data_IF_568902919414
#
_entry.id   IF_568902919414
#
_cell.length_a   1.000
_cell.length_b   1.000
_cell.length_c   1.000
_cell.angle_alpha   90.00
_cell.angle_beta   90.00
_cell.angle_gamma   90.00
#
_symmetry.space_group_name_H-M   'P 1'
#
loop_
_entity.id
_entity.type
_entity.pdbx_description
1 polymer ?
#
# COMPACT_ATOMS: atom_id res chain seq x y z
N UNK A 1 -16.17 22.15 26.72
CA UNK A 1 -15.25 21.68 25.86
C UNK A 1 -14.32 22.76 26.22
N UNK A 2 -12.80 22.53 26.20
CA UNK A 2 -11.81 23.25 26.60
C UNK A 2 -11.58 24.16 25.51
N UNK A 3 -11.15 25.31 25.77
CA UNK A 3 -11.12 26.58 24.52
C UNK A 3 -9.60 26.37 24.18
N UNK A 4 -9.01 25.72 23.44
CA UNK A 4 -7.88 25.53 22.51
C UNK A 4 -6.85 26.68 21.90
N UNK A 5 -8.16 28.07 22.12
CA UNK A 5 -7.24 29.35 21.61
C UNK A 5 -6.21 29.78 22.86
N UNK A 6 -6.78 29.68 24.48
CA UNK A 6 -5.74 30.11 24.90
C UNK A 6 -4.56 29.14 25.09
N UNK A 7 -4.22 28.06 24.63
CA UNK A 7 -3.01 27.05 25.23
C UNK A 7 -1.24 27.18 24.56
N UNK A 8 -0.89 27.53 25.31
CA UNK A 8 0.46 27.90 24.92
C UNK A 8 1.03 26.54 23.97
N UNK A 9 2.35 26.77 23.29
CA UNK A 9 2.50 26.07 22.35
C UNK A 9 3.14 25.06 23.24
N UNK A 10 3.70 24.86 24.45
CA UNK A 10 4.61 23.83 25.20
C UNK A 10 3.03 22.99 25.57
N UNK A 11 1.47 23.21 25.74
CA UNK A 11 0.83 22.79 26.75
C UNK A 11 0.08 22.40 25.08
N UNK A 12 -0.18 22.58 24.16
CA UNK A 12 -0.56 21.83 22.88
C UNK A 12 0.35 20.52 22.65
N UNK A 13 1.76 21.02 22.59
CA UNK A 13 2.58 19.61 22.86
C UNK A 13 2.22 18.34 23.38
N UNK A 14 2.30 18.73 25.26
CA UNK A 14 1.80 17.92 25.58
C UNK A 14 0.40 17.42 25.57
N UNK A 15 -0.37 17.89 25.47
CA UNK A 15 -1.64 17.75 25.33
C UNK A 15 -1.68 16.48 23.94
N UNK A 16 -1.06 17.18 23.06
CA UNK A 16 -0.77 16.29 21.93
C UNK A 16 -0.14 14.69 22.49
N UNK A 17 0.67 15.27 23.20
CA UNK A 17 1.83 13.88 23.77
C UNK A 17 0.31 12.59 24.49
N UNK A 18 -0.65 13.62 25.58
CA UNK A 18 -1.41 12.49 26.29
C UNK A 18 -2.41 12.41 25.31
N UNK A 19 -2.59 13.01 24.25
CA UNK A 19 -4.00 12.40 23.16
C UNK A 19 -3.51 11.02 22.34
N UNK A 20 -1.89 11.02 22.20
CA UNK A 20 -1.24 9.74 21.47
C UNK A 20 -1.00 8.62 22.36
N UNK A 21 -0.74 8.42 23.66
CA UNK A 21 -0.76 7.74 24.25
C UNK A 21 -1.97 7.22 24.92
N UNK A 22 -3.23 8.06 25.34
CA UNK A 22 -4.48 7.36 25.43
C UNK A 22 -5.00 6.65 24.47
N UNK A 23 -4.87 7.23 22.87
CA UNK A 23 -5.19 6.27 22.02
C UNK A 23 -4.28 4.70 22.11
N UNK A 24 -2.72 5.14 22.13
CA UNK A 24 -1.78 3.56 22.35
C UNK A 24 -2.66 2.47 23.07
N UNK A 25 -3.21 3.17 24.64
CA UNK A 25 -3.82 2.17 25.51
C UNK A 25 -5.45 1.84 24.94
N UNK A 26 -5.72 2.92 24.32
CA UNK A 26 -7.49 2.33 23.32
C UNK A 26 -6.98 1.13 22.53
N UNK A 27 -5.96 1.49 21.77
CA UNK A 27 -5.58 0.42 20.95
C UNK A 27 -5.13 -1.08 21.51
N UNK A 28 -4.32 -1.01 22.30
CA UNK A 28 -4.13 -2.28 23.25
C UNK A 28 -5.43 -3.05 24.14
N UNK A 29 -6.41 -2.35 24.30
CA UNK A 29 -7.91 -2.69 24.74
C UNK A 29 -8.55 -3.00 23.71
N UNK A 30 -7.85 -3.05 22.14
CA UNK A 30 -9.07 -3.17 20.86
C UNK A 30 -9.86 -2.51 20.18
N UNK A 31 -10.06 -0.94 21.22
CA UNK A 31 -11.22 0.10 20.85
C UNK A 31 -10.66 0.67 19.79
N UNK A 32 -10.76 -0.39 18.70
CA UNK A 32 -9.76 0.85 17.45
C UNK A 32 -9.64 2.43 16.68
N UNK A 33 -11.61 2.84 17.10
CA UNK A 33 -12.53 3.67 16.76
C UNK A 33 -11.76 4.36 17.33
N UNK A 34 -11.65 4.65 19.23
CA UNK A 34 -11.57 5.32 19.66
C UNK A 34 -10.30 5.87 19.76
N UNK A 35 -9.26 4.71 19.72
CA UNK A 35 -7.73 4.75 18.97
C UNK A 35 -7.29 5.77 17.82
N UNK A 36 -7.98 5.56 16.98
CA UNK A 36 -8.21 6.61 15.28
C UNK A 36 -8.39 8.04 15.91
N UNK A 37 -9.87 7.89 16.61
CA UNK A 37 -10.03 9.56 17.10
C UNK A 37 -8.88 10.32 17.96
N UNK A 38 -8.45 9.47 18.83
CA UNK A 38 -7.69 9.83 19.93
C UNK A 38 -6.07 10.45 19.17
N UNK A 39 -5.58 9.24 17.94
CA UNK A 39 -4.74 9.66 17.41
C UNK A 39 -4.65 10.84 16.24
N UNK A 40 -5.88 10.94 15.67
CA UNK A 40 -6.07 12.14 15.06
C UNK A 40 -6.56 13.26 15.56
N UNK A 41 -7.13 13.54 16.67
CA UNK A 41 -6.82 15.00 17.41
C UNK A 41 -5.80 15.19 17.95
N UNK A 42 -4.31 14.40 18.35
CA UNK A 42 -3.18 14.03 17.99
C UNK A 42 -2.79 15.39 17.45
N UNK A 43 -3.08 14.33 15.79
CA UNK A 43 -2.01 15.04 14.66
C UNK A 43 -3.09 16.46 14.53
N UNK A 44 -3.76 16.78 15.32
CA UNK A 44 -4.68 18.09 15.15
C UNK A 44 -3.98 19.30 15.58
N UNK A 45 -3.53 18.88 16.86
CA UNK A 45 -2.98 19.29 18.03
C UNK A 45 -1.25 20.08 17.27
N UNK A 46 -0.67 18.64 17.21
CA UNK A 46 1.20 18.46 16.57
C UNK A 46 0.84 19.40 15.43
N UNK A 47 -0.37 19.14 14.53
CA UNK A 47 -0.16 20.02 13.03
C UNK A 47 -0.13 21.27 13.05
N UNK A 48 -1.19 21.78 14.08
CA UNK A 48 -1.18 23.18 14.44
C UNK A 48 -0.26 23.82 14.81
N UNK A 49 0.37 23.41 15.71
CA UNK A 49 1.94 23.69 15.89
C UNK A 49 3.10 24.14 15.22
N UNK A 50 3.28 22.97 13.94
CA UNK A 50 4.02 23.24 12.78
C UNK A 50 3.02 24.22 11.63
N UNK A 51 1.95 24.43 11.75
CA UNK A 51 1.69 25.40 10.83
C UNK A 51 2.18 26.48 11.59
N UNK A 52 1.49 26.87 13.04
CA UNK A 52 1.70 28.41 13.91
C UNK A 52 3.50 28.86 13.67
N UNK A 53 4.38 27.48 13.82
CA UNK A 53 5.82 28.00 14.02
C UNK A 53 6.44 28.36 12.49
N UNK A 54 5.56 28.03 11.41
CA UNK A 54 5.80 27.87 10.31
C UNK A 54 5.19 29.44 9.68
N UNK A 55 4.32 29.92 10.04
CA UNK A 55 3.51 31.28 10.12
C UNK A 55 4.34 32.13 10.95
N UNK A 56 4.67 31.96 11.72
CA UNK A 56 5.95 32.93 12.77
C UNK A 56 6.94 32.81 11.70
N UNK A 57 7.08 31.66 11.10
CA UNK A 57 8.95 32.13 10.41
C UNK A 57 8.61 33.12 9.09
N UNK A 58 7.49 33.06 8.47
CA UNK A 58 7.03 33.66 7.20
C UNK A 58 6.65 35.30 7.31
N UNK A 59 6.41 35.76 9.00
CA UNK A 59 6.52 37.13 9.15
C UNK A 59 7.87 37.29 9.39
N UNK A 60 8.92 36.95 8.93
CA UNK A 60 10.26 37.89 9.10
C UNK A 60 10.70 37.73 7.91
N UNK A 61 10.90 38.94 6.94
CA UNK A 61 11.51 39.46 6.08
C UNK A 61 13.26 38.95 6.07
N UNK A 62 12.93 37.67 5.73
CA UNK A 62 14.38 36.62 5.28
C UNK A 62 13.92 36.31 4.12
N UNK A 63 15.02 36.50 3.10
CA UNK A 63 15.07 36.25 1.88
C UNK A 63 14.91 34.75 1.88
N UNK A 64 13.88 33.90 1.38
CA UNK A 64 13.42 32.53 1.07
C UNK A 64 14.88 31.78 0.18
N UNK A 65 15.99 31.36 1.07
CA UNK A 65 16.77 30.44 0.68
C UNK A 65 15.59 29.54 -0.02
N UNK A 66 16.18 29.01 -1.48
CA UNK A 66 15.50 27.75 -2.00
C UNK A 66 15.81 26.63 -0.68
N UNK A 67 15.04 25.59 -0.39
CA UNK A 67 14.57 24.88 0.18
C UNK A 67 15.25 24.04 -0.67
N UNK A 68 16.62 23.29 -0.21
CA UNK A 68 16.94 22.22 -1.14
C UNK A 68 16.36 20.88 -0.29
N UNK A 69 15.59 20.12 -1.38
CA UNK A 69 15.08 19.13 -0.78
C UNK A 69 15.52 17.75 -0.36
N UNK A 70 17.38 18.04 0.03
CA UNK A 70 18.22 16.95 0.16
C UNK A 70 19.08 17.65 1.50
N UNK A 71 18.57 18.71 2.37
CA UNK A 71 19.06 18.96 3.32
C UNK A 71 18.39 17.96 5.02
N UNK A 72 19.17 17.55 5.13
CA UNK A 72 18.79 16.63 6.65
C UNK A 72 18.07 18.16 7.45
N UNK A 73 16.55 17.71 7.59
CA UNK A 73 16.11 18.59 8.47
C UNK A 73 16.48 17.89 9.70
N UNK A 74 16.92 18.66 10.70
CA UNK A 74 16.83 18.01 12.25
C UNK A 74 15.01 18.09 12.63
N UNK A 75 15.01 16.43 12.76
CA UNK A 75 13.79 15.83 13.13
C UNK A 75 13.39 16.22 14.38
N UNK A 76 12.02 17.52 14.10
CA UNK A 76 11.59 17.78 15.72
C UNK A 76 11.23 16.80 16.04
N UNK A 77 10.67 17.42 17.54
CA UNK A 77 9.81 16.29 18.51
C UNK A 77 8.75 16.05 18.01
N UNK A 78 8.25 17.13 17.55
CA UNK A 78 6.94 17.46 16.75
C UNK A 78 6.91 16.04 15.40
N UNK A 79 7.51 15.99 15.05
CA UNK A 79 8.09 15.30 13.81
C UNK A 79 8.04 13.85 13.75
N UNK A 80 8.98 13.53 15.50
CA UNK A 80 9.43 12.09 15.74
C UNK A 80 7.98 11.52 15.89
N UNK A 81 7.26 12.51 17.08
CA UNK A 81 5.67 12.15 17.33
C UNK A 81 4.91 12.02 16.14
N UNK A 82 4.69 12.70 15.75
CA UNK A 82 3.65 12.40 13.97
C UNK A 82 3.85 11.41 13.13
N UNK A 83 5.10 11.13 13.20
CA UNK A 83 5.37 9.51 12.57
C UNK A 83 4.98 8.83 13.67
N UNK A 84 5.44 8.46 14.63
CA UNK A 84 5.15 7.41 15.85
C UNK A 84 3.29 7.53 15.30
N UNK A 85 2.56 8.63 15.21
CA UNK A 85 1.00 8.32 15.30
C UNK A 85 0.87 7.74 13.95
N UNK A 86 1.29 7.87 13.18
CA UNK A 86 0.68 7.47 11.45
C UNK A 86 1.02 6.18 11.67
N UNK A 87 2.55 5.72 11.97
CA UNK A 87 2.52 3.95 12.17
C UNK A 87 1.81 3.32 12.87
N UNK A 88 1.44 4.09 14.21
CA UNK A 88 0.12 3.55 14.84
C UNK A 88 -1.50 3.70 14.14
N UNK A 89 -1.51 4.37 13.73
CA UNK A 89 -2.93 4.76 12.59
C UNK A 89 -3.03 3.58 11.38
N UNK A 90 -1.62 3.38 10.90
CA UNK A 90 -1.63 2.21 10.02
C UNK A 90 -1.71 0.71 10.56
N UNK A 91 -1.57 0.75 11.56
CA UNK A 91 -2.04 -0.60 12.35
C UNK A 91 -3.19 -0.78 12.92
N UNK A 92 -4.20 0.41 13.26
CA UNK A 92 -5.62 0.76 13.31
C UNK A 92 -5.92 0.36 11.94
N UNK A 93 -5.32 0.57 11.15
CA UNK A 93 -6.29 0.69 9.72
C UNK A 93 -6.01 -1.32 9.36
N UNK A 94 -5.08 -1.95 9.71
CA UNK A 94 -4.56 -2.95 9.17
C UNK A 94 -5.91 -3.63 9.92
N UNK A 95 -5.81 -3.14 11.19
CA UNK A 95 -6.94 -4.52 11.77
C UNK A 95 -8.32 -4.16 11.81
N UNK A 96 -8.63 -2.92 11.65
CA UNK A 96 -9.78 -2.65 10.56
C UNK A 96 -10.12 -3.05 9.36
N UNK A 97 -8.81 -3.92 8.36
CA UNK A 97 -9.43 -4.08 6.99
C UNK A 97 -9.29 -2.85 6.12
N UNK A 98 -9.15 -1.62 6.31
CA UNK A 98 -8.85 -0.64 5.73
C UNK A 98 -7.28 -0.18 5.06
N UNK A 99 -7.59 -1.50 4.09
CA UNK A 99 -5.66 -1.16 3.49
C UNK A 99 -5.19 0.24 2.67
N UNK A 100 -6.36 0.49 2.15
CA UNK A 100 -6.16 1.93 1.33
C UNK A 100 -5.51 3.31 2.63
N UNK A 101 -6.42 3.19 3.50
CA UNK A 101 -5.98 4.08 4.81
C UNK A 101 -5.09 3.18 5.53
N UNK A 102 -4.48 2.08 5.50
CA UNK A 102 -3.23 1.43 6.28
C UNK A 102 -2.27 1.87 5.24
N UNK A 103 -1.97 1.86 3.75
CA UNK A 103 -1.06 2.58 3.21
C UNK A 103 -0.69 4.18 3.40
N UNK A 104 -1.68 4.38 3.16
CA UNK A 104 -1.61 6.32 3.49
C UNK A 104 -0.78 6.80 4.82
N UNK A 105 -1.63 6.05 5.69
CA UNK A 105 -0.64 6.24 7.15
C UNK A 105 0.89 6.27 7.18
N UNK A 106 1.32 4.68 6.40
CA UNK A 106 2.30 4.08 6.41
C UNK A 106 3.33 4.91 5.49
N UNK A 107 2.23 5.75 4.49
CA UNK A 107 3.52 6.57 3.83
C UNK A 107 3.78 7.87 4.43
N UNK A 108 3.09 8.24 4.72
CA UNK A 108 3.18 9.54 5.83
C UNK A 108 4.34 9.04 6.79
N UNK A 109 3.78 8.16 7.88
CA UNK A 109 5.22 7.96 8.47
C UNK A 109 6.40 7.66 7.86
N UNK A 110 6.47 6.98 6.66
CA UNK A 110 7.50 6.84 6.05
C UNK A 110 8.63 8.12 5.36
N UNK A 111 7.65 9.18 5.35
CA UNK A 111 7.95 10.53 4.23
C UNK A 111 8.87 11.34 5.73
N UNK A 112 8.40 11.36 7.28
CA UNK A 112 8.93 11.38 8.45
C UNK A 112 9.94 11.06 8.80
N UNK A 113 10.10 9.41 8.66
CA UNK A 113 10.96 8.48 9.24
C UNK A 113 11.28 7.54 8.11
N UNK A 114 11.78 7.44 7.23
CA UNK A 114 12.61 6.08 5.88
C UNK A 114 12.83 4.94 6.57
N UNK A 115 13.70 5.39 8.07
CA UNK A 115 13.97 3.85 8.72
C UNK A 115 12.74 3.33 9.69
N UNK A 116 11.73 4.05 9.74
CA UNK A 116 10.53 2.92 10.33
C UNK A 116 10.07 1.41 9.38
N UNK A 117 11.18 0.76 9.72
CA UNK A 117 9.97 -0.54 9.20
C UNK A 117 9.49 -1.40 9.56
N UNK A 118 8.67 -0.90 10.83
CA UNK A 118 7.34 -1.20 11.14
C UNK A 118 6.64 -0.70 10.51
N UNK A 119 6.67 0.68 9.87
CA UNK A 119 5.89 1.27 8.83
C UNK A 119 5.87 0.53 7.37
N UNK A 120 6.95 0.46 6.87
CA UNK A 120 7.31 -0.23 5.82
C UNK A 120 7.19 -1.75 5.53
N UNK A 121 7.05 -2.13 6.51
CA UNK A 121 6.45 -3.47 6.60
C UNK A 121 4.56 -3.22 6.19
N UNK A 122 4.38 -2.73 7.69
CA UNK A 122 2.31 -2.45 7.12
C UNK A 122 2.33 -1.42 5.77
N UNK A 123 2.93 -1.15 5.05
CA UNK A 123 2.93 -0.46 3.62
C UNK A 123 2.48 -1.84 3.05
N UNK A 124 3.99 -2.51 3.03
CA UNK A 124 4.15 -3.85 1.95
C UNK A 124 2.45 -5.16 2.24
N UNK A 125 2.16 -5.17 3.60
CA UNK A 125 1.23 -6.02 3.90
C UNK A 125 -0.16 -5.42 3.25
N UNK A 126 -0.17 -3.88 3.45
CA UNK A 126 -1.69 -3.17 2.84
C UNK A 126 -1.22 -3.31 1.66
N UNK A 127 -0.30 -2.99 0.81
CA UNK A 127 -0.47 -3.62 -1.23
C UNK A 127 -0.76 -5.10 -1.26
N UNK A 128 -0.27 -5.75 -0.51
CA UNK A 128 -0.43 -7.30 -0.55
C UNK A 128 -1.95 -7.31 -0.90
N UNK A 129 -2.68 -6.99 0.52
CA UNK A 129 -4.14 -7.21 0.67
C UNK A 129 -5.15 -5.99 -0.21
N UNK A 130 -4.22 -5.60 -0.96
CA UNK A 130 -5.15 -4.66 -1.79
C UNK A 130 -4.77 -5.28 -3.51
N UNK A 131 -4.01 -6.15 -3.96
CA UNK A 131 -3.76 -6.90 -4.67
C UNK A 131 -2.22 -6.44 -5.42
N UNK A 132 -1.71 -4.88 -5.43
CA UNK A 132 -0.86 -4.77 -5.78
C UNK A 132 0.35 -5.75 -5.55
N UNK A 133 0.44 -7.17 -5.95
CA UNK A 133 1.42 -7.94 -5.16
C UNK A 133 2.81 -7.27 -5.75
N UNK A 134 2.94 -7.17 -6.75
CA UNK A 134 4.57 -6.90 -7.72
C UNK A 134 4.91 -5.41 -6.20
N UNK A 135 4.33 -4.86 -6.24
CA UNK A 135 4.89 -3.40 -5.07
C UNK A 135 4.97 -3.60 -3.57
N UNK A 136 4.18 -4.72 -3.16
CA UNK A 136 4.50 -5.86 -1.99
C UNK A 136 5.61 -5.82 -2.17
N UNK A 137 5.86 -6.74 -3.04
CA UNK A 137 7.45 -7.47 -3.16
C UNK A 137 8.71 -6.40 -2.86
N UNK A 138 8.52 -5.34 -3.74
CA UNK A 138 9.46 -4.50 -3.96
C UNK A 138 9.91 -3.67 -2.16
N UNK A 139 8.49 -3.35 -1.74
CA UNK A 139 8.62 -2.77 -0.74
C UNK A 139 9.00 -3.95 0.71
N UNK A 140 8.60 -4.77 0.56
CA UNK A 140 9.33 -5.80 1.46
C UNK A 140 10.55 -6.38 1.40
N UNK A 141 11.59 -6.18 0.10
CA UNK A 141 12.64 -7.01 -0.11
C UNK A 141 13.51 -5.56 -0.05
N UNK A 142 13.07 -4.12 -0.06
CA UNK A 142 13.48 -3.21 0.62
C UNK A 142 13.84 -3.15 2.08
N UNK A 143 12.67 -3.46 2.69
CA UNK A 143 12.68 -3.58 4.10
C UNK A 143 13.83 -4.85 4.61
N UNK A 144 14.11 -5.99 3.89
CA UNK A 144 15.21 -6.84 4.04
C UNK A 144 15.92 -6.82 4.29
N UNK A 145 16.46 -5.45 3.02
CA UNK A 145 17.85 -5.40 2.74
C UNK A 145 18.25 -4.31 3.88
N UNK A 146 17.04 -3.22 4.48
CA UNK A 146 16.97 -1.92 4.94
C UNK A 146 17.38 -1.96 6.38
N UNK A 147 16.98 -3.20 7.21
CA UNK A 147 16.54 -3.22 8.53
C UNK A 147 17.72 -4.42 9.05
N UNK A 148 17.97 -3.41 10.24
CA UNK A 148 19.14 -3.61 10.98
C UNK A 148 18.88 -4.49 12.36
N UNK A 149 17.21 -4.97 12.46
CA UNK A 149 16.66 -5.67 13.22
C UNK A 149 16.20 -7.30 12.54
N UNK A 150 16.82 -8.33 13.37
CA UNK A 150 16.41 -9.75 12.43
C UNK A 150 15.02 -10.01 12.86
N UNK A 151 14.00 -9.39 13.55
CA UNK A 151 12.48 -9.72 13.69
C UNK A 151 11.81 -9.46 12.25
N UNK A 152 12.32 -7.73 12.01
CA UNK A 152 11.77 -7.31 10.80
C UNK A 152 11.93 -7.10 9.59
N UNK A 153 13.28 -7.83 9.40
CA UNK A 153 13.25 -9.40 8.42
C UNK A 153 12.57 -10.66 8.32
N UNK A 154 12.59 -11.14 9.61
CA UNK A 154 12.09 -12.41 9.01
C UNK A 154 10.18 -12.33 9.15
N UNK A 155 10.00 -11.06 9.64
CA UNK A 155 8.98 -10.91 9.01
C UNK A 155 8.54 -10.33 7.52
N UNK A 156 9.14 -9.61 6.73
CA UNK A 156 9.32 -9.02 6.16
C UNK A 156 9.46 -10.73 4.75
N UNK A 157 10.34 -11.54 5.25
CA UNK A 157 10.80 -12.72 4.89
C UNK A 157 9.52 -13.78 4.42
N UNK A 158 8.82 -13.88 5.94
CA UNK A 158 7.56 -14.81 5.82
C UNK A 158 6.71 -14.05 4.67
N UNK A 159 6.42 -12.96 4.50
CA UNK A 159 5.40 -12.31 3.99
C UNK A 159 5.85 -12.37 2.30
N UNK A 160 7.34 -12.17 2.23
CA UNK A 160 7.74 -12.64 0.96
C UNK A 160 7.36 -14.17 0.46
N UNK A 161 7.38 -14.58 1.01
CA UNK A 161 7.00 -16.41 0.59
C UNK A 161 5.68 -16.33 0.40
N UNK A 162 4.36 -16.03 1.24
CA UNK A 162 3.36 -15.93 1.13
C UNK A 162 2.87 -15.36 -0.09
N UNK A 163 3.80 -14.36 -0.75
CA UNK A 163 3.02 -13.16 -1.94
C UNK A 163 3.69 -14.14 -2.43
N UNK A 164 4.77 -14.78 -3.15
CA UNK A 164 5.35 -15.80 -4.53
C UNK A 164 4.86 -16.81 -4.26
N UNK A 165 4.35 -17.40 -3.36
CA UNK A 165 3.49 -18.41 -3.57
C UNK A 165 1.77 -18.07 -4.06
N UNK A 166 1.11 -16.93 -3.53
CA UNK A 166 0.05 -16.70 -4.42
C UNK A 166 0.34 -16.33 -5.72
N UNK A 167 1.51 -15.39 -5.90
CA UNK A 167 1.48 -15.46 -7.83
C UNK A 167 1.96 -16.51 -8.15
N UNK A 168 2.44 -17.90 -8.15
CA UNK A 168 2.88 -18.72 -8.78
C UNK A 168 1.72 -19.41 -9.08
N UNK A 169 0.81 -19.76 -7.79
CA UNK A 169 -0.32 -20.12 -8.05
C UNK A 169 -1.14 -19.16 -8.99
N UNK A 170 -1.34 -18.38 -8.69
CA UNK A 170 -2.52 -17.37 -9.85
C UNK A 170 -1.76 -17.65 -11.16
N UNK A 171 -0.38 -17.81 -11.60
CA UNK A 171 0.26 -18.34 -12.53
C UNK A 171 0.27 -19.64 -13.29
N UNK A 172 0.14 -20.24 -12.60
CA UNK A 172 -0.20 -21.80 -12.78
C UNK A 172 -2.39 -21.55 -13.30
N UNK A 173 -3.02 -21.18 -12.28
CA UNK A 173 -4.73 -21.15 -12.87
C UNK A 173 -4.26 -20.22 -14.08
N UNK A 174 -3.73 -19.16 -14.67
CA UNK A 174 -3.63 -18.50 -15.91
C UNK A 174 -3.49 -19.61 -16.68
N UNK A 175 -2.21 -20.06 -16.82
CA UNK A 175 -1.62 -21.03 -17.75
C UNK A 175 -2.71 -21.95 -17.86
N UNK A 176 -2.99 -22.49 -17.27
CA UNK A 176 -4.21 -23.93 -17.40
C UNK A 176 -5.28 -23.09 -18.06
N UNK A 177 -5.68 -21.95 -17.61
CA UNK A 177 -7.13 -21.40 -18.51
C UNK A 177 -6.50 -20.80 -19.90
N UNK A 178 -5.56 -20.91 -19.89
CA UNK A 178 -5.10 -20.21 -21.51
C UNK A 178 -4.59 -21.82 -22.08
N UNK A 179 -4.33 -22.60 -21.71
CA UNK A 179 -4.14 -23.76 -22.60
C UNK A 179 -5.38 -24.53 -22.95
N UNK A 180 -6.65 -24.47 -21.80
CA UNK A 180 -8.15 -24.82 -21.87
C UNK A 180 -8.80 -24.29 -23.42
N UNK A 181 -8.50 -22.42 -23.43
CA UNK A 181 -9.34 -21.73 -24.38
C UNK A 181 -8.33 -21.72 -25.97
N UNK A 182 -7.11 -22.42 -25.71
CA UNK A 182 -6.14 -22.68 -26.86
C UNK A 182 -6.43 -23.57 -27.81
N UNK A 183 -6.63 -25.14 -26.74
CA UNK A 183 -7.38 -26.20 -26.84
C UNK A 183 -8.58 -26.50 -27.25
N UNK A 184 -9.59 -25.76 -26.96
CA UNK A 184 -10.97 -25.67 -27.45
C UNK A 184 -11.07 -24.90 -28.96
N UNK A 185 -9.98 -24.28 -29.08
CA UNK A 185 -10.30 -22.98 -30.16
C UNK A 185 -9.37 -23.89 -31.91
N UNK A 186 -8.23 -24.95 -31.53
CA UNK A 186 -7.75 -26.02 -31.89
C UNK A 186 -8.85 -27.27 -32.27
N UNK A 187 -9.53 -27.56 -31.45
CA UNK A 187 -10.74 -28.75 -31.32
C UNK A 187 -11.95 -27.96 -32.55
N UNK A 188 -12.41 -26.93 -32.53
CA UNK A 188 -13.19 -26.14 -33.45
C UNK A 188 -12.64 -26.10 -34.59
N UNK A 189 -11.24 -25.62 -34.89
CA UNK A 189 -10.87 -26.08 -35.89
C UNK A 189 -10.64 -27.26 -36.76
N UNK A 190 -10.29 -28.21 -36.00
CA UNK A 190 -10.27 -29.55 -36.40
C UNK A 190 -11.77 -29.69 -36.89
N UNK A 191 -12.56 -29.96 -36.37
CA UNK A 191 -13.65 -29.89 -36.49
C UNK A 191 -14.62 -29.65 -37.46
N UNK A 192 -14.34 -28.15 -37.86
CA UNK A 192 -14.92 -27.43 -39.14
C UNK A 192 -14.30 -28.03 -40.65
N UNK A 193 -12.49 -28.45 -40.22
CA UNK A 193 -12.30 -29.18 -40.83
C UNK A 193 -12.35 -30.66 -41.22
N UNK A 194 -13.21 -31.31 -40.82
CA UNK A 194 -13.44 -32.71 -41.47
C UNK A 194 -14.50 -32.68 -41.47
N UNK A 195 -15.17 -31.21 -41.95
CA UNK A 195 -17.12 -31.39 -42.26
C UNK A 195 -16.96 -31.28 -43.98
N UNK A 196 -15.96 -30.92 -44.33
CA UNK A 196 -14.95 -30.66 -45.90
C UNK A 196 -14.85 -32.10 -46.78
N UNK A 197 -16.29 -32.67 -46.56
CA UNK A 197 -15.52 -34.17 -47.71
C UNK A 197 -15.34 -33.52 -48.62
N UNK A 198 -14.18 -34.24 -49.59
CA UNK A 198 -13.89 -34.53 -51.13
C UNK A 198 -15.24 -34.22 -51.64
N UNK A 199 -15.78 -33.37 -52.79
CA UNK A 199 -16.48 -33.86 -53.37
C UNK A 199 -15.64 -34.59 -55.08
N UNK A 200 -16.12 -35.80 -54.24
CA UNK A 200 -15.95 -36.73 -55.99
C UNK A 200 -16.20 -36.23 -56.76
N UNK A 201 -14.95 -35.95 -58.00
CA UNK A 201 -14.95 -35.53 -59.30
C UNK A 201 -16.74 -36.31 -59.80
N UNK A 202 -17.64 -36.29 -60.32
CA UNK A 202 -18.81 -36.99 -61.20
C UNK A 202 -17.80 -36.98 -62.63
N UNK A 203 -18.48 -37.97 -62.92
CA UNK A 203 -18.12 -38.20 -64.29
C UNK A 203 -19.07 -37.33 -65.34
N UNK A 204 -18.17 -36.83 -66.00
CA UNK A 204 -18.90 -36.49 -67.13
C UNK A 204 -19.17 -37.23 -68.23
N UNK A 205 -20.42 -37.83 -68.32
CA UNK A 205 -20.65 -38.75 -69.24
C UNK A 205 -20.88 -38.07 -70.29
N UNK A 206 -20.02 -38.06 -71.73
CA UNK A 206 -20.11 -37.62 -73.06
C UNK A 206 -21.65 -38.44 -73.44
N UNK A 207 -22.60 -37.33 -73.57
CA UNK A 207 -23.55 -37.89 -74.68
C UNK A 207 -23.33 -37.65 -76.14
N UNK A 208 -23.61 -38.91 -76.67
CA UNK A 208 -23.78 -39.04 -77.77
C UNK A 208 -24.45 -37.98 -78.81
N UNK A 209 -23.20 -37.58 -79.61
CA UNK A 209 -23.39 -36.78 -80.87
C UNK A 209 -24.93 -37.59 -81.93
N UNK A 210 -25.70 -37.15 -81.94
CA UNK A 210 -27.02 -37.28 -83.25
C UNK A 210 -27.90 -36.09 -83.44
N UNK A 211 -27.72 -36.01 -84.76
CA UNK A 211 -28.70 -35.49 -85.79
C UNK A 211 -28.38 -33.93 -86.08
#
# INVERSE_FOLDING_TARGET
MPDFSLMTSADKLQAGREKKDAADEAFKQGKLTEALMGYHSALMLLNGLNKDALGMAAGADRPAAPASPDAPKEKTEIDILVEKIYANQSACHIKNGNWKRAQECAEKALAKDASNYKAMYRKGKALAEQGYIERAIRVLEELKTKSDNDKDRAAAESELVRLRAQEKEKERANNKKLKGFLSRDKGKKADAEELIEPIQSAKIEELPDDA
#
